data_IF_525498990560
#
_entry.id   IF_525498990560
#
_cell.length_a   1.000
_cell.length_b   1.000
_cell.length_c   1.000
_cell.angle_alpha   90.00
_cell.angle_beta   90.00
_cell.angle_gamma   90.00
#
_symmetry.space_group_name_H-M   'P 1'
#
loop_
_entity.id
_entity.type
_entity.pdbx_description
1 polymer ?
#
# COMPACT_ATOMS: atom_id res chain seq x y z
N UNK A 1 -15.45 -17.80 -12.87
CA UNK A 1 -14.94 -16.72 -11.09
C UNK A 1 -16.37 -16.41 -10.28
N UNK A 2 -16.84 -16.49 -9.03
CA UNK A 2 -18.00 -16.02 -8.63
C UNK A 2 -17.32 -14.58 -7.88
N UNK A 3 -17.52 -13.47 -8.01
CA UNK A 3 -16.85 -12.84 -7.02
C UNK A 3 -17.45 -12.77 -5.42
N UNK A 4 -16.18 -13.32 -4.69
CA UNK A 4 -16.78 -13.10 -3.08
C UNK A 4 -17.11 -11.33 -3.10
N UNK A 5 -18.43 -11.58 -2.22
CA UNK A 5 -18.79 -10.22 -1.96
C UNK A 5 -17.90 -9.16 -0.70
N UNK A 6 -18.33 -8.34 -0.70
CA UNK A 6 -16.95 -7.28 0.18
C UNK A 6 -16.99 -7.67 1.98
N UNK A 7 -18.54 -7.74 2.10
CA UNK A 7 -18.43 -8.82 3.74
C UNK A 7 -17.67 -9.47 3.72
N UNK A 8 -17.80 -10.54 2.69
CA UNK A 8 -17.04 -11.98 3.26
C UNK A 8 -15.86 -11.95 2.95
N UNK A 9 -15.11 -10.78 2.54
CA UNK A 9 -13.74 -10.60 2.33
C UNK A 9 -13.49 -9.80 3.44
N UNK A 10 -14.10 -9.00 4.15
CA UNK A 10 -14.02 -8.31 5.61
C UNK A 10 -13.86 -9.49 6.35
N UNK A 11 -14.54 -10.73 7.06
CA UNK A 11 -15.07 -11.59 7.55
C UNK A 11 -14.43 -12.47 7.85
N UNK A 12 -13.46 -13.44 6.48
CA UNK A 12 -12.75 -14.34 5.91
C UNK A 12 -11.35 -13.60 6.26
N UNK A 13 -11.02 -13.19 6.01
CA UNK A 13 -9.49 -12.37 5.69
C UNK A 13 -8.93 -12.36 7.52
N UNK A 14 -7.37 -12.75 6.95
CA UNK A 14 -6.70 -12.65 8.71
C UNK A 14 -5.21 -12.51 8.03
N UNK A 15 -4.67 -12.38 9.25
CA UNK A 15 -3.33 -11.42 9.04
C UNK A 15 -2.10 -13.14 8.75
N UNK A 16 -2.15 -13.76 7.77
CA UNK A 16 -1.42 -15.01 7.67
C UNK A 16 -0.19 -14.98 8.68
N UNK A 17 0.50 -15.56 9.33
CA UNK A 17 1.73 -15.59 9.48
C UNK A 17 2.73 -16.16 9.09
N UNK A 18 2.04 -17.62 7.94
CA UNK A 18 3.24 -18.33 7.19
C UNK A 18 2.30 -18.79 5.78
N UNK A 19 2.97 -18.80 4.57
CA UNK A 19 2.84 -18.78 3.28
C UNK A 19 3.14 -20.19 3.14
N UNK A 20 2.59 -21.37 2.23
CA UNK A 20 3.00 -22.60 1.70
C UNK A 20 3.78 -22.33 0.85
N UNK A 21 4.21 -21.37 0.07
CA UNK A 21 5.79 -21.59 -0.58
C UNK A 21 5.34 -21.42 -2.12
N UNK A 22 3.42 -21.62 -2.43
CA UNK A 22 3.32 -21.73 -3.70
C UNK A 22 3.55 -20.03 -4.65
N UNK A 23 3.92 -19.71 -5.59
CA UNK A 23 3.62 -18.70 -5.88
C UNK A 23 2.30 -18.17 -6.72
N UNK A 24 2.11 -17.09 -6.46
CA UNK A 24 0.51 -16.39 -7.30
C UNK A 24 1.08 -16.29 -9.02
N UNK A 25 0.00 -16.86 -9.50
CA UNK A 25 -0.15 -16.45 -10.96
C UNK A 25 0.30 -14.97 -11.27
N UNK A 26 1.28 -14.35 -12.38
CA UNK A 26 1.02 -13.27 -12.59
C UNK A 26 0.10 -12.24 -12.92
N UNK A 27 -0.74 -12.95 -13.86
CA UNK A 27 -2.38 -12.78 -13.96
C UNK A 27 -3.11 -11.92 -12.83
N UNK A 28 -2.70 -12.73 -11.61
CA UNK A 28 -3.69 -12.16 -10.40
C UNK A 28 -2.97 -10.80 -9.54
N UNK A 29 -1.33 -11.22 -9.98
CA UNK A 29 -0.65 -10.23 -9.18
C UNK A 29 -0.89 -8.62 -9.86
N UNK A 30 -1.40 -8.59 -11.53
CA UNK A 30 -1.49 -7.46 -12.70
C UNK A 30 -3.21 -6.92 -12.02
N UNK A 31 -3.87 -7.74 -12.13
CA UNK A 31 -5.46 -7.32 -11.09
C UNK A 31 -5.34 -6.98 -9.86
N UNK A 32 -3.95 -7.08 -9.09
CA UNK A 32 -4.15 -6.73 -8.16
C UNK A 32 -3.53 -5.09 -8.27
N UNK A 33 -2.61 -5.25 -8.82
CA UNK A 33 -1.72 -3.60 -9.04
C UNK A 33 -2.51 -2.99 -9.49
N UNK A 34 -3.99 -3.35 -10.28
CA UNK A 34 -4.75 -2.65 -10.73
C UNK A 34 -5.55 -1.99 -10.19
N UNK A 35 -6.19 -2.62 -9.38
CA UNK A 35 -6.84 -2.17 -8.10
C UNK A 35 -6.25 -1.24 -7.05
N UNK A 36 -4.75 -1.87 -7.18
CA UNK A 36 -4.26 -1.08 -6.08
C UNK A 36 -4.19 0.66 -6.92
N UNK A 37 -4.17 0.65 -8.29
CA UNK A 37 -4.06 1.56 -9.07
C UNK A 37 -5.01 2.73 -8.61
N UNK A 38 -6.22 2.51 -8.24
CA UNK A 38 -7.69 2.81 -8.57
C UNK A 38 -7.87 3.26 -6.78
N UNK A 39 -7.03 3.10 -6.18
CA UNK A 39 -6.75 3.64 -4.77
C UNK A 39 -7.37 5.49 -4.53
N UNK A 40 -7.94 5.65 -3.60
CA UNK A 40 -8.38 7.44 -3.51
C UNK A 40 -6.92 7.83 -3.37
N UNK A 41 -6.97 9.18 -2.75
CA UNK A 41 -6.42 10.10 -2.02
C UNK A 41 -6.50 11.25 -1.62
N UNK A 42 -5.98 11.98 -0.79
CA UNK A 42 -6.10 13.36 -0.36
C UNK A 42 -5.91 14.19 -1.86
N UNK A 43 -6.53 15.03 -2.14
CA UNK A 43 -6.94 15.73 -3.50
C UNK A 43 -5.94 15.20 -4.80
N UNK A 44 -6.45 14.01 -4.68
CA UNK A 44 -5.54 13.10 -5.65
C UNK A 44 -4.52 13.06 -6.25
N UNK A 45 -3.69 13.08 -4.91
CA UNK A 45 -1.80 13.36 -5.09
C UNK A 45 -1.35 12.14 -4.91
N UNK A 46 -1.77 11.01 -4.66
CA UNK A 46 -1.32 9.42 -5.13
C UNK A 46 0.29 9.67 -4.24
N UNK A 47 0.40 9.91 -3.25
CA UNK A 47 1.73 10.16 -2.40
C UNK A 47 2.16 8.92 -2.34
N UNK A 48 2.74 7.97 -3.15
CA UNK A 48 3.20 6.72 -2.50
C UNK A 48 3.70 6.15 -3.68
N UNK A 49 4.85 5.40 -3.82
CA UNK A 49 5.10 4.47 -4.94
C UNK A 49 5.16 2.83 -3.63
N UNK A 50 4.72 2.09 -4.76
CA UNK A 50 5.00 0.17 -4.08
C UNK A 50 5.94 -0.09 -4.94
N UNK A 51 6.91 -1.09 -4.13
CA UNK A 51 8.06 -1.58 -4.85
C UNK A 51 7.55 -3.52 -4.55
N UNK A 52 7.19 -4.47 -5.72
CA UNK A 52 6.72 -5.42 -5.86
C UNK A 52 8.15 -6.32 -5.76
N UNK A 53 8.43 -7.42 -5.34
CA UNK A 53 9.59 -8.29 -4.69
C UNK A 53 8.21 -9.48 -4.83
N UNK A 54 9.22 -10.22 -5.64
CA UNK A 54 9.23 -12.09 -6.13
C UNK A 54 10.56 -12.54 -5.51
N UNK A 55 11.85 -12.23 -5.65
CA UNK A 55 13.09 -12.78 -5.57
C UNK A 55 13.70 -13.01 -4.28
N UNK A 56 13.37 -14.42 -4.02
CA UNK A 56 13.98 -14.60 -2.87
C UNK A 56 15.01 -14.13 -2.39
N UNK A 57 16.11 -14.23 -2.90
CA UNK A 57 17.32 -13.38 -2.61
C UNK A 57 17.31 -11.73 -1.86
N UNK A 58 16.57 -11.17 -2.20
CA UNK A 58 16.23 -10.18 -1.59
C UNK A 58 15.11 -10.33 -0.77
N UNK A 59 13.79 -11.01 -0.50
CA UNK A 59 13.25 -11.27 0.72
C UNK A 59 14.51 -11.99 1.82
N UNK A 60 15.19 -12.43 1.43
CA UNK A 60 16.33 -13.18 2.51
C UNK A 60 16.97 -12.37 2.56
N UNK A 61 17.61 -11.25 2.09
CA UNK A 61 18.02 -9.83 2.82
C UNK A 61 17.63 -9.08 3.69
N UNK A 62 15.50 -8.90 3.22
CA UNK A 62 14.61 -8.05 4.11
C UNK A 62 15.00 -8.47 5.56
N UNK A 63 14.41 -10.13 5.20
CA UNK A 63 13.99 -10.69 6.23
C UNK A 63 14.45 -10.65 8.10
N UNK A 64 15.92 -10.18 7.89
CA UNK A 64 16.79 -9.56 9.47
C UNK A 64 15.95 -8.27 9.93
N UNK A 65 15.70 -7.67 9.15
CA UNK A 65 14.96 -5.73 8.58
C UNK A 65 13.55 -5.86 9.09
N UNK A 66 12.90 -7.23 9.15
CA UNK A 66 11.87 -7.61 9.62
C UNK A 66 11.67 -8.40 10.95
N UNK A 67 12.38 -8.27 11.70
CA UNK A 67 12.65 -9.31 12.90
C UNK A 67 12.53 -10.80 12.62
N UNK A 68 13.27 -11.13 11.44
CA UNK A 68 12.92 -12.35 11.18
C UNK A 68 11.64 -13.23 10.91
N UNK A 69 10.40 -12.28 10.49
CA UNK A 69 9.18 -13.12 10.89
C UNK A 69 9.47 -13.71 9.60
N UNK A 70 8.25 -14.76 9.85
CA UNK A 70 8.35 -16.39 8.72
C UNK A 70 7.55 -15.59 7.56
N UNK A 71 7.00 -14.30 7.13
CA UNK A 71 5.91 -13.64 6.22
C UNK A 71 7.02 -13.52 5.27
N UNK A 72 7.93 -12.85 5.38
CA UNK A 72 8.58 -12.44 4.49
C UNK A 72 9.75 -13.27 3.65
N UNK A 73 10.01 -14.40 4.01
CA UNK A 73 10.48 -15.75 3.49
C UNK A 73 9.32 -17.00 2.88
N UNK A 74 8.55 -16.37 3.34
CA UNK A 74 7.68 -17.73 2.66
C UNK A 74 6.46 -17.22 1.56
N UNK A 75 6.23 -15.81 1.60
CA UNK A 75 5.43 -15.73 0.36
C UNK A 75 5.84 -15.72 -0.28
N UNK A 76 4.80 -15.65 -1.88
CA UNK A 76 5.21 -15.50 -3.08
C UNK A 76 5.36 -13.96 -3.38
N UNK A 77 5.50 -13.05 -3.27
CA UNK A 77 5.55 -11.60 -3.16
C UNK A 77 5.38 -10.47 -1.96
N UNK A 78 6.30 -9.62 -1.64
CA UNK A 78 5.89 -9.37 -0.77
C UNK A 78 6.15 -7.56 -1.52
N UNK A 79 5.33 -6.98 -1.17
CA UNK A 79 5.09 -5.58 -1.91
C UNK A 79 5.27 -4.22 -0.12
N UNK A 80 5.88 -3.50 -0.73
CA UNK A 80 6.46 -2.52 0.03
C UNK A 80 6.13 -1.01 -0.32
N UNK A 81 5.12 -0.82 0.72
CA UNK A 81 4.80 0.73 0.16
C UNK A 81 5.51 2.17 0.54
N UNK A 82 5.63 2.91 -0.39
CA UNK A 82 6.41 4.15 0.22
C UNK A 82 5.90 5.32 0.27
N UNK A 83 5.65 5.97 1.33
CA UNK A 83 5.31 6.92 1.34
C UNK A 83 6.13 8.33 0.25
N UNK A 84 5.60 8.89 -0.07
CA UNK A 84 6.59 10.18 -1.18
C UNK A 84 5.98 11.15 -0.71
N UNK A 85 7.49 11.70 -0.18
CA UNK A 85 7.46 13.10 0.53
C UNK A 85 7.50 14.42 -0.39
N UNK A 86 7.50 14.43 -1.67
CA UNK A 86 7.81 14.85 -2.94
C UNK A 86 5.89 15.35 -3.32
N UNK A 87 5.70 15.83 -2.05
CA UNK A 87 3.76 16.22 -2.47
C UNK A 87 3.68 17.03 -3.57
N UNK A 88 4.91 18.28 -3.74
CA UNK A 88 4.78 19.03 -4.47
C UNK A 88 4.72 18.59 -6.10
N UNK A 89 6.00 17.82 -6.61
CA UNK A 89 5.81 16.73 -7.66
C UNK A 89 5.13 16.16 -7.95
N UNK A 90 4.35 15.25 -6.68
CA UNK A 90 2.99 14.32 -7.45
C UNK A 90 1.49 15.67 -7.62
N UNK A 91 1.71 16.81 -6.97
CA UNK A 91 0.50 17.78 -7.39
C UNK A 91 1.50 18.28 -9.04
N UNK A 92 2.31 18.67 -9.08
CA UNK A 92 2.38 19.20 -10.59
C UNK A 92 2.48 18.19 -11.75
N UNK A 93 3.01 17.09 -11.72
CA UNK A 93 2.23 15.78 -12.43
C UNK A 93 0.44 16.26 -12.71
N UNK A 94 -0.02 15.81 -11.60
CA UNK A 94 -1.41 15.88 -11.54
C UNK A 94 -1.86 16.61 -12.39
N UNK A 95 -1.60 17.77 -12.28
CA UNK A 95 -1.71 19.42 -13.01
C UNK A 95 -1.34 19.19 -14.27
N UNK A 96 -0.40 18.60 -15.03
CA UNK A 96 0.19 17.91 -16.06
C UNK A 96 -1.14 16.95 -16.64
N UNK A 97 -1.03 16.06 -16.17
CA UNK A 97 -1.94 15.17 -16.52
C UNK A 97 -3.30 15.68 -16.76
N UNK A 98 -3.91 16.21 -16.07
CA UNK A 98 -5.56 17.05 -16.38
C UNK A 98 -5.34 17.71 -17.37
N UNK A 99 -4.07 18.82 -17.68
CA UNK A 99 -4.31 19.36 -19.15
C UNK A 99 -4.05 18.59 -19.69
N UNK A 100 -3.28 17.71 -19.63
CA UNK A 100 -3.27 16.57 -21.28
C UNK A 100 -4.22 15.94 -21.52
N UNK A 101 -5.26 15.80 -20.48
CA UNK A 101 -6.80 15.26 -20.65
C UNK A 101 -7.74 15.80 -21.36
N UNK A 102 -7.46 17.74 -21.58
CA UNK A 102 -8.67 18.69 -21.77
C UNK A 102 -9.71 18.75 -21.23
N UNK A 103 -9.39 18.98 -19.83
CA UNK A 103 -10.09 19.66 -18.81
C UNK A 103 -9.73 20.79 -18.94
N UNK A 104 -10.91 21.44 -18.95
CA UNK A 104 -11.17 23.29 -18.79
C UNK A 104 -10.18 24.01 -17.95
N UNK A 105 -9.19 24.96 -18.50
CA UNK A 105 -8.87 25.43 -17.69
C UNK A 105 -8.97 26.33 -16.60
N UNK A 106 -10.19 27.09 -16.23
CA UNK A 106 -10.82 27.25 -15.47
C UNK A 106 -10.68 26.42 -14.20
N UNK A 107 -10.95 25.08 -14.61
CA UNK A 107 -11.20 24.12 -13.20
C UNK A 107 -9.40 23.45 -13.17
N UNK A 108 -8.31 23.46 -13.82
CA UNK A 108 -7.28 23.35 -13.73
C UNK A 108 -6.71 24.36 -12.53
N UNK A 109 -7.07 25.54 -12.84
CA UNK A 109 -6.20 26.55 -12.05
C UNK A 109 -7.01 26.88 -10.73
N UNK A 110 -8.72 26.75 -10.96
CA UNK A 110 -8.82 26.31 -9.06
C UNK A 110 -8.62 25.04 -8.87
N UNK A 111 -8.05 23.79 -9.15
CA UNK A 111 -7.63 23.01 -8.58
C UNK A 111 -5.82 23.15 -7.87
N UNK A 112 -5.61 24.12 -8.95
CA UNK A 112 -3.95 24.58 -8.49
C UNK A 112 -3.91 25.52 -7.15
N UNK A 113 -5.19 26.41 -7.35
CA UNK A 113 -5.02 26.95 -6.23
C UNK A 113 -5.15 26.65 -4.84
N UNK A 114 -6.32 25.50 -4.85
CA UNK A 114 -6.72 24.23 -3.81
C UNK A 114 -5.54 23.35 -3.63
N UNK A 115 -4.59 22.94 -4.22
CA UNK A 115 -3.38 22.32 -4.35
C UNK A 115 -2.52 23.33 -3.11
N UNK A 116 -2.29 24.29 -3.92
CA UNK A 116 -1.35 25.25 -3.48
C UNK A 116 -1.77 25.59 -1.69
N UNK A 117 -2.83 25.81 -1.41
CA UNK A 117 -3.11 25.96 -0.10
C UNK A 117 -2.96 24.43 0.51
N UNK A 118 -3.58 23.60 0.07
CA UNK A 118 -3.04 22.27 1.00
C UNK A 118 -1.60 21.87 1.33
N UNK A 119 -0.80 22.40 0.17
CA UNK A 119 0.71 21.72 0.38
C UNK A 119 1.28 22.82 1.36
N UNK A 120 0.64 23.86 1.46
CA UNK A 120 1.45 25.40 2.44
C UNK A 120 0.64 24.75 4.08
N UNK A 121 -0.14 24.17 4.29
CA UNK A 121 0.00 23.54 5.48
C UNK A 121 1.21 22.27 5.90
N UNK A 122 1.83 21.84 5.23
CA UNK A 122 2.67 20.93 5.28
C UNK A 122 4.09 21.00 5.00
N UNK A 123 5.03 22.57 5.42
CA UNK A 123 6.27 22.85 5.10
C UNK A 123 7.33 21.80 5.69
N UNK A 124 8.14 21.75 4.08
CA UNK A 124 9.51 21.13 4.59
C UNK A 124 9.20 19.42 4.73
N UNK A 125 9.80 19.12 5.96
CA UNK A 125 9.68 17.53 5.75
C UNK A 125 8.16 17.11 6.75
N UNK A 126 7.51 18.15 6.91
CA UNK A 126 6.01 17.74 7.28
C UNK A 126 4.98 16.69 6.69
N UNK A 127 5.58 17.10 5.64
CA UNK A 127 4.32 16.32 3.99
C UNK A 127 4.77 14.86 4.31
N UNK A 128 5.69 13.80 4.87
CA UNK A 128 5.78 12.64 4.93
C UNK A 128 4.92 12.20 5.62
N UNK A 129 4.29 12.83 6.59
CA UNK A 129 3.31 12.20 7.77
C UNK A 129 1.44 12.43 6.62
N UNK A 130 1.55 13.38 5.88
CA UNK A 130 0.19 13.59 5.09
C UNK A 130 0.47 12.34 3.82
N UNK A 131 1.64 11.89 3.53
CA UNK A 131 1.80 11.31 2.74
C UNK A 131 1.93 9.57 2.99
N UNK A 132 2.51 9.34 4.39
CA UNK A 132 2.09 7.78 5.19
C UNK A 132 0.69 7.86 5.21
N UNK A 133 -0.11 8.51 5.85
CA UNK A 133 -1.68 8.76 6.33
C UNK A 133 -2.15 7.96 4.54
N UNK A 134 -1.83 8.34 3.66
CA UNK A 134 -2.41 8.18 2.35
C UNK A 134 -2.04 6.98 1.98
N UNK A 135 -0.65 6.55 2.32
CA UNK A 135 -0.23 5.12 2.31
C UNK A 135 -0.96 4.14 2.45
N UNK A 136 -1.26 4.32 3.46
CA UNK A 136 -2.30 2.80 4.07
C UNK A 136 -3.58 2.70 3.64
N UNK A 137 -4.29 3.69 2.18
CA UNK A 137 -5.30 3.34 1.59
C UNK A 137 -4.74 2.37 0.99
N UNK A 138 -4.14 2.39 -0.29
CA UNK A 138 -3.14 1.77 -1.33
C UNK A 138 -3.32 -0.23 -0.84
N UNK A 139 -2.33 0.28 0.55
CA UNK A 139 -2.39 -0.95 1.50
C UNK A 139 -3.31 -1.67 1.66
N UNK A 140 -4.76 -1.05 2.39
CA UNK A 140 -5.58 -1.75 2.45
C UNK A 140 -6.41 -2.39 1.15
N UNK A 141 -6.39 -1.54 0.20
CA UNK A 141 -6.72 -2.09 -1.13
C UNK A 141 -5.99 -3.44 -1.35
N UNK A 142 -5.11 -3.09 -1.45
CA UNK A 142 -4.27 -4.46 -1.77
C UNK A 142 -4.73 -5.77 -1.28
N UNK A 143 -4.89 -5.63 0.35
CA UNK A 143 -5.05 -6.64 1.38
C UNK A 143 -6.80 -7.23 1.16
N UNK A 144 -7.41 -6.38 0.35
CA UNK A 144 -9.40 -6.85 -0.12
C UNK A 144 -8.86 -7.50 -1.53
N UNK A 145 -8.19 -6.78 -2.27
CA UNK A 145 -8.11 -7.35 -3.56
C UNK A 145 -7.40 -8.02 -3.82
N UNK A 146 -6.14 -8.74 -2.67
CA UNK A 146 -5.44 -10.57 -2.66
C UNK A 146 -6.83 -11.50 -2.06
N UNK A 147 -7.63 -10.62 -1.33
CA UNK A 147 -8.48 -11.66 -0.57
C UNK A 147 -9.51 -12.29 -1.86
N UNK A 148 -10.17 -10.99 -2.50
CA UNK A 148 -10.68 -11.29 -3.25
C UNK A 148 -11.03 -12.35 -4.73
N UNK A 149 -9.59 -12.62 -4.90
CA UNK A 149 -9.05 -13.45 -5.56
C UNK A 149 -8.37 -14.71 -5.39
N UNK A 150 -8.24 -14.88 -4.01
CA UNK A 150 -8.74 -16.14 -2.93
C UNK A 150 -6.79 -16.59 -2.37
N UNK A 151 -6.15 -15.16 -2.53
CA UNK A 151 -4.91 -14.33 -1.82
C UNK A 151 -4.83 -14.44 -0.77
N UNK A 152 -4.04 -14.68 0.50
CA UNK A 152 -4.04 -14.43 1.33
C UNK A 152 -3.04 -12.94 2.22
N UNK A 153 -2.94 -12.56 2.52
CA UNK A 153 -2.27 -11.68 3.10
C UNK A 153 -1.64 -11.21 4.85
N UNK A 154 -0.74 -10.33 4.78
CA UNK A 154 -0.54 -10.30 6.50
C UNK A 154 0.38 -8.88 6.05
N UNK A 155 -0.46 -7.34 6.85
CA UNK A 155 0.13 -6.45 6.80
C UNK A 155 0.70 -6.18 8.20
N UNK A 156 1.97 -5.32 7.41
CA UNK A 156 3.14 -5.55 8.94
C UNK A 156 3.60 -3.89 8.62
N UNK A 157 3.47 -3.74 10.01
CA UNK A 157 4.56 -2.32 10.10
C UNK A 157 6.04 -2.91 11.25
N UNK A 158 6.06 -3.97 11.35
CA UNK A 158 6.98 -4.62 12.17
C UNK A 158 7.90 -5.11 11.55
N UNK A 159 9.03 -3.46 11.31
CA UNK A 159 10.36 -3.92 10.04
C UNK A 159 10.99 -2.04 10.49
N UNK A 160 12.12 -2.22 10.13
CA UNK A 160 12.88 -1.38 10.33
C UNK A 160 12.93 -1.04 8.75
N UNK A 161 12.05 0.82 8.85
CA UNK A 161 12.06 1.06 7.59
C UNK A 161 13.39 1.79 7.01
N UNK A 162 14.50 2.27 7.39
CA UNK A 162 16.32 2.57 7.16
C UNK A 162 16.59 1.54 6.60
N UNK A 163 16.80 0.47 7.44
CA UNK A 163 17.40 -0.55 6.56
C UNK A 163 16.48 -1.33 5.39
N UNK A 164 14.69 -1.32 5.18
CA UNK A 164 14.33 -1.70 3.81
C UNK A 164 14.52 -0.34 2.57
N UNK A 165 14.80 1.05 3.33
CA UNK A 165 15.36 1.71 2.31
C UNK A 165 17.02 1.73 1.84
N UNK A 166 18.17 1.06 2.65
CA UNK A 166 18.80 0.72 2.31
C UNK A 166 19.55 -0.34 1.43
N UNK A 167 18.42 -1.19 1.99
CA UNK A 167 18.51 -2.42 0.93
C UNK A 167 18.05 -2.69 -0.58
N UNK A 168 16.99 -1.40 -0.43
CA UNK A 168 16.28 -1.86 -1.74
C UNK A 168 16.63 -0.18 -2.76
N UNK A 169 17.64 0.42 -2.26
CA UNK A 169 18.41 1.62 -2.95
C UNK A 169 17.31 2.50 -3.51
N UNK A 170 16.46 2.95 -1.92
CA UNK A 170 15.39 3.85 -2.27
C UNK A 170 16.01 5.62 -2.32
N UNK A 171 15.05 6.25 -2.86
CA UNK A 171 15.42 8.01 -2.59
C UNK A 171 15.22 8.37 -2.00
N UNK A 172 15.70 9.45 -1.46
CA UNK A 172 15.69 9.67 -0.21
C UNK A 172 14.54 10.35 -0.13
N UNK A 173 13.51 10.97 -0.93
CA UNK A 173 11.79 11.31 -0.74
C UNK A 173 10.99 10.27 -0.98
N UNK A 174 11.44 8.57 -0.58
CA UNK A 174 10.57 7.35 -0.68
C UNK A 174 10.66 7.14 0.46
N UNK A 175 10.03 6.74 1.85
CA UNK A 175 9.53 6.48 3.07
C UNK A 175 9.03 4.99 3.15
N UNK A 176 9.52 3.78 3.01
CA UNK A 176 9.37 2.43 3.44
C UNK A 176 7.87 2.49 4.79
N UNK A 177 6.51 2.52 4.49
CA UNK A 177 5.71 2.64 5.59
C UNK A 177 5.05 1.37 5.94
N UNK A 178 4.36 0.42 5.39
CA UNK A 178 3.86 -1.20 5.39
C UNK A 178 4.38 -1.56 4.42
N UNK A 179 4.36 -2.60 5.19
CA UNK A 179 4.58 -4.01 4.00
C UNK A 179 4.09 -4.87 4.12
N UNK A 180 3.06 -5.51 3.03
CA UNK A 180 2.23 -6.47 2.98
C UNK A 180 2.56 -7.85 1.68
N UNK A 181 3.32 -8.91 2.66
CA UNK A 181 3.41 -10.19 2.23
C UNK A 181 2.10 -10.95 1.17
N UNK A 182 2.58 -11.52 0.28
CA UNK A 182 1.23 -11.88 -0.22
C UNK A 182 1.48 -13.25 -0.71
N UNK A 183 0.83 -14.49 -0.46
CA UNK A 183 0.75 -15.43 -0.83
C UNK A 183 -0.70 -16.53 -0.68
N UNK A 184 -0.52 -18.12 -0.27
CA UNK A 184 -1.44 -18.85 0.02
C UNK A 184 -1.17 -19.33 1.36
N UNK A 185 -1.89 -19.21 2.52
CA UNK A 185 -1.87 -19.21 3.97
C UNK A 185 -2.09 -20.85 3.94
N UNK A 186 -0.16 -20.89 4.90
CA UNK A 186 -0.19 -22.43 5.54
C UNK A 186 -0.41 -22.82 7.10
N UNK A 187 -1.48 -21.52 7.26
CA UNK A 187 -1.79 -21.15 8.94
C UNK A 187 -2.89 -21.28 8.86
N UNK A 188 -3.85 -21.32 10.03
CA UNK A 188 -5.30 -21.15 10.07
C UNK A 188 -5.13 -19.66 11.16
N UNK A 189 -6.87 -19.71 10.99
CA UNK A 189 -7.33 -18.00 11.43
C UNK A 189 -7.24 -18.29 12.69
N UNK A 190 -7.18 -17.30 13.73
CA UNK A 190 -7.16 -17.23 15.32
C UNK A 190 -8.69 -16.55 14.80
N UNK A 191 -9.96 -16.94 15.94
CA UNK A 191 -11.10 -15.96 16.13
C UNK A 191 -10.54 -14.50 15.95
N UNK A 192 -11.75 -13.98 15.15
CA UNK A 192 -11.56 -12.50 15.02
C UNK A 192 -12.00 -11.52 15.70
N UNK A 193 -11.20 -11.15 16.91
CA UNK A 193 -11.54 -10.05 17.96
C UNK A 193 -11.95 -8.63 17.37
N UNK A 194 -13.01 -8.22 17.78
CA UNK A 194 -13.16 -6.48 17.27
C UNK A 194 -13.82 -6.29 19.15
N UNK A 195 -13.67 -4.92 18.76
CA UNK A 195 -14.18 -3.85 20.04
C UNK A 195 -15.81 -3.62 19.86
N UNK A 196 -16.70 -3.79 20.47
CA UNK A 196 -17.79 -3.58 20.32
C UNK A 196 -18.27 -2.23 19.76
N UNK A 197 -19.68 -2.04 18.69
CA UNK A 197 -20.02 -1.22 17.97
C UNK A 197 -20.25 0.02 18.99
N UNK A 198 -20.88 -0.10 20.16
CA UNK A 198 -20.46 1.25 21.13
C UNK A 198 -19.65 1.64 21.20
N UNK A 199 -18.69 0.73 21.67
CA UNK A 199 -16.86 1.52 21.86
C UNK A 199 -16.37 2.23 20.82
N UNK A 200 -16.49 1.92 19.18
CA UNK A 200 -16.05 2.23 17.76
C UNK A 200 -16.79 4.09 17.40
N UNK A 201 -18.03 3.59 17.77
CA UNK A 201 -19.45 4.94 17.34
C UNK A 201 -19.72 5.59 17.86
N UNK A 202 -19.73 6.88 18.57
CA UNK A 202 -20.43 7.23 19.52
C UNK A 202 -20.69 9.05 18.66
#
# INVERSE_FOLDING_TARGET
MTRMEFKNILEERFATKNFDGKKIDEDKIEQIMEMIRLSPSALNLQPWKIKIIADENLKEKLSPASMGQPQIKSCSHLLVFCANSDLKGNADKLVNDLKASGIPEKNIQFLESVLNNFLSMFPGKTGIYEAQHNTFIPAITAIYAAKSLGIDSCPMQGFNPVAYSEILDLPDNLMPTIIVPLGYAADKPMPKVRFSKEEIFF
#
